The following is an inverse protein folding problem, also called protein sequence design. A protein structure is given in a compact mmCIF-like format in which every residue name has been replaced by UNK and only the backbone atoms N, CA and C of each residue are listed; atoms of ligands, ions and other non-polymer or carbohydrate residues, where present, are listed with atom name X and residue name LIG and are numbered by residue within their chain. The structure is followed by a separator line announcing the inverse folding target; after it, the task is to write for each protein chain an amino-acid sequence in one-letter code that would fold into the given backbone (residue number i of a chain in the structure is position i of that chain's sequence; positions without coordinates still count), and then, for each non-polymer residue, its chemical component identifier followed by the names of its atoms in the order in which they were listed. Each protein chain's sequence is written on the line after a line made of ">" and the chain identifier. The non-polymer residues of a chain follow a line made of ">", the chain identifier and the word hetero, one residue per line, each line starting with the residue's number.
data_IF_568945274416
#
_entry.id   IF_568945274416
#
_cell.length_a   1.000
_cell.length_b   1.000
_cell.length_c   1.000
_cell.angle_alpha   90.00
_cell.angle_beta   90.00
_cell.angle_gamma   90.00
#
_symmetry.space_group_name_H-M   'P 1'
#
loop_
_entity.id
_entity.type
_entity.pdbx_description
1 polymer ?
#
# COMPACT_ATOMS: atom_id res chain seq x y z
N UNK A 1 -11.02 -3.36 -28.13
CA UNK A 1 -10.87 -4.06 -26.71
C UNK A 1 -10.05 -3.50 -25.45
N UNK A 2 -9.33 -2.94 -25.85
CA UNK A 2 -7.91 -2.64 -24.73
C UNK A 2 -8.86 -0.74 -24.72
N UNK A 3 -9.15 0.08 -25.63
CA UNK A 3 -9.34 0.73 -25.25
C UNK A 3 -10.90 1.35 -24.49
N UNK A 4 -11.69 -0.06 -24.87
CA UNK A 4 -13.09 0.35 -23.33
C UNK A 4 -12.46 0.10 -21.83
N UNK A 5 -11.51 -0.58 -22.05
CA UNK A 5 -11.24 -0.84 -19.83
C UNK A 5 -10.43 0.21 -19.43
N UNK A 6 -9.34 1.02 -20.01
CA UNK A 6 -8.48 1.90 -20.21
C UNK A 6 -9.49 3.28 -19.88
N UNK A 7 -10.84 2.99 -20.25
CA UNK A 7 -11.43 4.18 -19.97
C UNK A 7 -12.93 4.19 -18.71
N UNK A 8 -12.72 2.43 -18.23
CA UNK A 8 -13.67 2.26 -17.03
C UNK A 8 -12.64 2.45 -16.18
N UNK A 9 -11.25 2.28 -15.97
CA UNK A 9 -10.32 2.36 -15.14
C UNK A 9 -10.39 3.47 -14.61
N UNK A 10 -10.03 4.20 -15.56
CA UNK A 10 -9.54 5.67 -15.46
C UNK A 10 -11.03 6.56 -14.84
N UNK A 11 -12.62 6.53 -15.67
CA UNK A 11 -13.89 6.65 -14.93
C UNK A 11 -13.63 5.87 -13.35
N UNK A 12 -12.99 5.05 -12.63
CA UNK A 12 -13.77 4.65 -11.46
C UNK A 12 -12.16 5.31 -10.75
N UNK A 13 -10.99 5.15 -11.21
CA UNK A 13 -9.70 5.98 -10.58
C UNK A 13 -10.45 7.56 -9.85
N UNK A 14 -11.36 8.41 -11.23
CA UNK A 14 -11.94 9.19 -11.17
C UNK A 14 -12.84 9.69 -10.07
N UNK A 15 -13.78 9.01 -9.99
CA UNK A 15 -14.87 8.39 -8.88
C UNK A 15 -14.38 8.42 -7.58
N UNK A 16 -13.06 7.56 -7.25
CA UNK A 16 -12.21 7.10 -5.86
C UNK A 16 -11.84 8.95 -5.55
N UNK A 17 -11.18 9.30 -6.20
CA UNK A 17 -10.72 10.25 -5.85
C UNK A 17 -11.63 11.67 -5.92
N UNK A 18 -12.91 11.94 -6.64
CA UNK A 18 -13.68 12.86 -6.38
C UNK A 18 -14.62 12.00 -4.53
N UNK A 19 -14.49 11.37 -4.41
CA UNK A 19 -14.82 10.65 -2.57
C UNK A 19 -14.26 11.00 -1.99
N UNK A 20 -12.60 11.24 -2.45
CA UNK A 20 -12.22 12.34 -0.96
C UNK A 20 -12.66 13.22 -0.71
N UNK A 21 -12.81 13.31 0.37
CA UNK A 21 -13.31 14.58 1.56
C UNK A 21 -12.24 15.23 1.90
N UNK A 22 -12.04 16.48 2.27
CA UNK A 22 -11.60 17.47 3.29
C UNK A 22 -11.16 16.50 4.81
N UNK A 23 -9.57 16.81 5.95
CA UNK A 23 -10.28 16.26 6.91
C UNK A 23 -11.21 17.47 7.56
N UNK A 24 -11.88 17.14 8.43
CA UNK A 24 -12.21 17.97 9.47
C UNK A 24 -11.68 18.45 10.49
N UNK A 25 -11.27 19.77 10.03
CA UNK A 25 -10.88 20.73 11.23
C UNK A 25 -11.01 20.47 12.77
N UNK A 26 -12.55 20.52 12.87
CA UNK A 26 -13.24 20.53 14.12
C UNK A 26 -13.18 19.67 15.13
N UNK A 27 -12.91 18.47 14.54
CA UNK A 27 -12.43 16.85 14.60
C UNK A 27 -11.33 16.74 15.41
N UNK A 28 -10.12 17.57 14.40
CA UNK A 28 -8.74 17.74 14.43
C UNK A 28 -8.89 18.28 15.80
N UNK A 29 -9.30 19.91 15.90
CA UNK A 29 -9.06 20.87 16.86
C UNK A 29 -9.43 20.06 18.36
N UNK A 30 -10.67 19.48 18.21
CA UNK A 30 -11.07 18.38 19.42
C UNK A 30 -10.13 17.80 19.85
N UNK A 31 -9.69 16.94 19.01
CA UNK A 31 -8.15 15.59 19.13
C UNK A 31 -7.26 16.11 19.84
N UNK A 32 -7.12 17.28 19.72
CA UNK A 32 -5.81 18.10 20.16
C UNK A 32 -5.96 18.71 21.11
N UNK A 33 -7.13 19.44 21.85
CA UNK A 33 -7.49 19.77 22.71
C UNK A 33 -7.63 18.53 23.79
N UNK A 34 -7.85 17.07 23.66
CA UNK A 34 -8.11 16.28 24.25
C UNK A 34 -6.17 15.79 24.56
N UNK A 35 -6.03 16.00 23.56
CA UNK A 35 -4.03 15.11 23.86
C UNK A 35 -3.91 16.13 24.80
N UNK A 36 -3.69 17.51 24.86
CA UNK A 36 -3.24 18.64 25.64
C UNK A 36 -3.73 18.15 27.31
N UNK A 37 -5.28 17.68 27.28
CA UNK A 37 -5.29 17.31 29.02
C UNK A 37 -5.12 16.72 29.69
N UNK A 38 -3.80 15.27 28.68
CA UNK A 38 -3.97 14.37 29.06
C UNK A 38 -2.91 14.72 30.62
N UNK A 39 -2.82 13.86 31.27
CA UNK A 39 -1.28 14.07 32.01
C UNK A 39 -0.05 13.97 31.78
N UNK A 40 0.31 14.60 30.87
CA UNK A 40 1.80 14.50 29.97
C UNK A 40 2.34 15.87 29.59
N UNK A 41 4.04 15.74 29.34
CA UNK A 41 4.51 16.86 28.97
C UNK A 41 3.56 16.91 27.18
N UNK A 42 3.46 18.23 27.50
CA UNK A 42 2.70 19.00 25.60
C UNK A 42 3.69 18.65 24.52
N UNK A 43 2.91 17.91 23.78
CA UNK A 43 3.97 17.21 22.48
C UNK A 43 4.51 16.22 22.66
N UNK A 44 4.61 15.70 24.29
CA UNK A 44 5.90 14.70 24.23
C UNK A 44 5.70 13.20 23.42
N UNK A 45 4.45 13.21 23.03
CA UNK A 45 4.61 11.62 21.82
C UNK A 45 5.08 12.03 20.44
N UNK A 46 5.70 13.65 19.87
CA UNK A 46 5.55 13.67 18.81
C UNK A 46 4.57 13.92 17.57
N UNK A 47 4.93 13.40 16.74
CA UNK A 47 4.36 12.35 15.40
C UNK A 47 3.35 11.88 15.97
N UNK A 48 3.39 11.04 17.06
CA UNK A 48 2.09 10.43 17.39
C UNK A 48 1.23 11.10 17.80
N UNK A 49 1.33 12.03 18.21
CA UNK A 49 0.17 12.92 18.03
C UNK A 49 -0.27 13.49 17.17
N UNK A 50 -0.02 13.96 16.39
CA UNK A 50 0.30 14.58 15.09
C UNK A 50 -0.87 13.60 14.46
N UNK A 51 -0.43 11.97 14.49
CA UNK A 51 -0.66 11.38 13.15
C UNK A 51 -2.86 10.93 13.71
N UNK A 52 -2.61 10.97 15.22
CA UNK A 52 -3.66 10.97 15.60
C UNK A 52 -4.98 11.88 15.58
N UNK A 53 -4.30 13.13 15.36
CA UNK A 53 -5.12 14.15 15.03
C UNK A 53 -5.49 13.95 14.20
N UNK A 54 -4.73 13.79 12.46
CA UNK A 54 -5.27 13.69 11.38
C UNK A 54 -6.38 12.75 10.92
N UNK A 55 -5.89 11.41 11.83
CA UNK A 55 -6.86 10.51 11.82
C UNK A 55 -8.26 10.99 12.18
N UNK A 56 -8.42 11.98 13.70
CA UNK A 56 -9.57 12.25 13.75
C UNK A 56 -10.57 13.07 13.00
N UNK A 57 -9.24 13.42 12.45
CA UNK A 57 -10.22 14.31 10.87
C UNK A 57 -10.35 13.96 9.88
N UNK A 58 -9.96 12.69 9.48
CA UNK A 58 -10.22 11.81 8.49
C UNK A 58 -11.76 10.74 8.90
N UNK A 59 -11.76 10.46 10.36
CA UNK A 59 -13.01 9.92 10.82
C UNK A 59 -13.81 11.05 11.55
N UNK A 60 -13.85 12.33 11.28
CA UNK A 60 -14.63 13.14 11.36
C UNK A 60 -15.35 13.38 12.61
N UNK A 61 -14.36 12.48 13.84
CA UNK A 61 -14.82 12.18 15.36
C UNK A 61 -13.42 12.11 16.36
N UNK A 62 -13.50 12.65 17.01
CA UNK A 62 -12.49 13.34 18.06
C UNK A 62 -11.93 12.05 18.58
N UNK A 63 -13.54 11.14 19.17
CA UNK A 63 -13.65 10.10 19.92
C UNK A 63 -13.37 8.88 19.54
N UNK A 64 -14.02 8.33 18.10
CA UNK A 64 -13.61 7.45 17.59
C UNK A 64 -12.48 7.46 16.66
N UNK A 65 -11.06 6.87 17.26
CA UNK A 65 -10.05 7.55 16.74
C UNK A 65 -9.52 6.06 16.68
N UNK A 66 -10.33 4.60 17.01
CA UNK A 66 -9.49 3.22 16.35
C UNK A 66 -8.64 2.68 15.46
N UNK A 67 -7.60 2.66 15.27
CA UNK A 67 -6.32 1.69 14.55
C UNK A 67 -6.02 0.64 15.04
N UNK A 68 -7.55 -0.23 15.37
CA UNK A 68 -7.35 -1.86 15.74
C UNK A 68 -6.97 -2.83 15.24
N UNK A 69 -7.43 -2.05 13.16
CA UNK A 69 -7.59 -3.01 12.35
C UNK A 69 -6.78 -2.21 11.39
N UNK A 70 -5.45 -3.24 11.39
CA UNK A 70 -4.59 -2.44 9.92
C UNK A 70 -4.27 -3.57 9.25
N UNK A 71 -3.98 -2.75 8.11
CA UNK A 71 -3.07 -4.00 6.87
C UNK A 71 -2.17 -3.33 6.11
N UNK A 72 -1.34 -4.07 5.59
CA UNK A 72 -0.37 -4.05 4.78
C UNK A 72 -0.58 -4.50 3.49
N UNK A 73 -0.28 -3.46 2.57
CA UNK A 73 -0.27 -3.60 1.21
C UNK A 73 1.63 -4.00 0.89
N UNK A 74 1.60 -5.23 0.21
CA UNK A 74 3.27 -5.16 -0.14
C UNK A 74 2.76 -5.42 -2.25
N UNK A 75 3.29 -4.47 -2.40
CA UNK A 75 3.29 -4.37 -3.57
C UNK A 75 5.15 -5.26 -4.16
N UNK A 76 4.51 -5.87 -5.09
CA UNK A 76 5.94 -7.02 -5.89
C UNK A 76 5.91 -6.23 -7.38
N UNK A 77 7.01 -6.53 -7.69
CA UNK A 77 7.54 -6.20 -8.94
C UNK A 77 9.01 -6.32 -9.65
N UNK A 78 9.49 -6.66 -10.43
CA UNK A 78 10.65 -7.22 -11.05
C UNK A 78 10.46 -5.84 -12.12
N UNK A 79 12.01 -4.97 -11.92
CA UNK A 79 12.76 -3.69 -12.79
C UNK A 79 13.71 -4.49 -13.64
N UNK A 80 13.45 -4.07 -14.86
CA UNK A 80 14.82 -4.51 -16.02
C UNK A 80 15.62 -3.97 -15.83
N UNK A 81 16.16 -2.69 -15.11
CA UNK A 81 17.64 -1.77 -14.71
C UNK A 81 18.18 -3.07 -13.75
N UNK A 82 18.07 -5.03 -13.15
CA UNK A 82 18.79 -5.28 -12.87
C UNK A 82 19.40 -5.67 -14.27
N UNK A 83 19.39 -5.39 -15.44
CA UNK A 83 20.21 -6.02 -16.03
C UNK A 83 21.86 -5.40 -16.33
N UNK A 84 21.52 -3.95 -15.55
CA UNK A 84 22.57 -2.72 -15.68
C UNK A 84 23.55 -3.48 -13.99
N UNK A 85 23.53 -4.59 -13.81
CA UNK A 85 24.17 -4.74 -12.35
C UNK A 85 24.04 -3.86 -11.33
N UNK A 86 23.02 -3.23 -10.75
CA UNK A 86 22.89 -2.38 -10.09
C UNK A 86 22.49 -3.01 -8.51
N UNK A 87 22.18 -4.79 -8.76
CA UNK A 87 22.03 -5.52 -7.74
C UNK A 87 22.61 -6.78 -7.41
N UNK A 88 22.62 -7.25 -6.25
CA UNK A 88 23.80 -8.69 -5.90
C UNK A 88 22.81 -9.68 -6.92
N UNK A 89 21.49 -9.58 -6.83
CA UNK A 89 20.26 -11.04 -6.70
C UNK A 89 19.60 -10.80 -8.38
N UNK A 90 19.05 -11.90 -8.46
CA UNK A 90 18.47 -11.91 -9.51
C UNK A 90 17.09 -11.66 -9.61
N UNK A 91 16.42 -11.78 -10.48
CA UNK A 91 14.72 -10.98 -10.39
C UNK A 91 13.83 -12.21 -9.68
N UNK A 92 14.48 -13.43 -9.39
CA UNK A 92 13.68 -14.36 -9.23
C UNK A 92 13.19 -14.41 -7.55
N UNK A 93 14.02 -13.57 -6.96
CA UNK A 93 14.20 -13.26 -5.53
C UNK A 93 12.45 -12.29 -5.44
N UNK A 94 12.44 -11.89 -6.05
CA UNK A 94 10.68 -11.15 -6.06
C UNK A 94 9.90 -12.35 -5.40
N UNK A 95 10.01 -12.97 -6.52
CA UNK A 95 8.80 -14.09 -6.34
C UNK A 95 9.01 -14.78 -5.38
N UNK A 96 10.04 -15.63 -5.14
CA UNK A 96 10.23 -16.25 -4.05
C UNK A 96 9.88 -15.37 -2.47
N UNK A 97 10.08 -14.03 -2.29
CA UNK A 97 10.02 -13.30 -0.87
C UNK A 97 8.25 -13.16 -1.59
N UNK A 98 7.57 -12.96 -2.37
CA UNK A 98 6.26 -12.54 -2.32
C UNK A 98 5.55 -14.02 -2.35
N UNK A 99 6.44 -15.12 -2.49
CA UNK A 99 5.57 -16.49 -2.12
C UNK A 99 5.20 -16.63 -0.26
N UNK A 100 7.14 -16.55 0.56
CA UNK A 100 7.38 -16.55 1.16
C UNK A 100 6.41 -15.50 2.72
N UNK A 101 5.49 -14.38 1.76
CA UNK A 101 5.00 -13.53 2.75
C UNK A 101 3.43 -13.88 2.75
N UNK A 102 2.86 -14.83 1.71
CA UNK A 102 1.96 -15.74 1.62
C UNK A 102 1.95 -16.93 2.73
N UNK A 103 3.10 -17.57 3.23
CA UNK A 103 3.17 -18.53 3.98
C UNK A 103 4.30 -18.17 5.66
N UNK A 104 3.72 -16.81 5.76
CA UNK A 104 4.42 -16.04 6.70
C UNK A 104 5.79 -16.42 7.52
N UNK A 105 6.65 -16.59 6.55
CA UNK A 105 7.84 -16.36 6.48
C UNK A 105 9.06 -15.52 6.05
N UNK A 106 8.72 -14.87 6.27
CA UNK A 106 9.49 -13.23 6.38
C UNK A 106 9.00 -12.25 7.36
N UNK A 107 10.05 -11.65 7.86
CA UNK A 107 10.50 -10.86 9.08
C UNK A 107 9.08 -9.56 9.00
N UNK A 108 8.53 -9.12 8.04
CA UNK A 108 7.28 -8.70 7.83
C UNK A 108 6.47 -8.95 8.37
N UNK A 109 6.23 -10.53 8.29
CA UNK A 109 4.62 -11.07 8.53
C UNK A 109 4.63 -11.37 9.71
N UNK A 110 6.04 -12.45 10.16
CA UNK A 110 5.74 -12.20 11.40
C UNK A 110 5.88 -11.20 12.54
N UNK A 111 6.25 -9.89 12.11
CA UNK A 111 5.82 -8.75 12.98
C UNK A 111 4.39 -8.19 12.85
N UNK A 112 3.91 -8.18 11.58
CA UNK A 112 2.40 -8.22 11.23
C UNK A 112 1.81 -8.85 12.38
N UNK A 113 2.03 -10.44 12.22
CA UNK A 113 1.33 -11.40 13.18
C UNK A 113 1.39 -10.93 14.56
N UNK A 114 2.68 -9.95 15.33
CA UNK A 114 2.13 -9.68 16.42
C UNK A 114 1.80 -8.82 16.94
N UNK A 115 1.28 -7.52 15.96
CA UNK A 115 0.45 -6.50 15.80
C UNK A 115 -0.96 -6.53 15.14
N UNK A 116 -1.11 -7.89 14.97
CA UNK A 116 -2.58 -8.45 14.57
C UNK A 116 -2.86 -7.81 12.81
N UNK A 117 -1.86 -6.89 12.20
CA UNK A 117 -2.02 -6.35 10.89
C UNK A 117 -2.11 -7.44 10.05
N UNK A 118 -3.27 -7.25 9.18
CA UNK A 118 -3.18 -8.40 7.82
C UNK A 118 -2.14 -8.01 6.72
N UNK A 119 -1.39 -8.85 6.40
CA UNK A 119 -0.29 -8.47 4.67
C UNK A 119 -1.03 -9.06 3.69
N UNK A 120 -1.23 -8.17 3.03
CA UNK A 120 -1.51 -8.74 1.27
C UNK A 120 -0.34 -8.32 0.28
N UNK A 121 0.00 -9.27 0.07
CA UNK A 121 1.10 -9.35 -1.48
C UNK A 121 0.14 -9.17 -2.70
N UNK A 122 0.69 -8.15 -3.16
CA UNK A 122 -0.01 -8.09 -4.58
C UNK A 122 1.17 -8.01 -5.54
N UNK A 123 0.95 -8.91 -6.77
CA UNK A 123 1.69 -8.91 -7.96
C UNK A 123 1.36 -7.98 -9.01
N UNK A 124 2.24 -6.63 -8.69
CA UNK A 124 1.92 -5.58 -10.19
C UNK A 124 2.78 -5.50 -11.33
N UNK A 125 3.78 -6.59 -11.36
CA UNK A 125 5.02 -6.54 -12.46
C UNK A 125 6.07 -7.77 -11.83
N UNK A 126 5.57 -8.64 -11.07
CA UNK A 126 6.50 -9.68 -11.24
C UNK A 126 7.00 -10.75 -12.41
N UNK A 127 8.00 -10.82 -12.95
CA UNK A 127 8.84 -12.26 -13.84
C UNK A 127 7.62 -13.44 -13.72
N UNK A 128 7.28 -13.96 -14.93
CA UNK A 128 6.42 -15.25 -14.95
C UNK A 128 5.11 -14.91 -14.61
N UNK A 129 4.38 -16.28 -14.43
CA UNK A 129 2.99 -16.00 -14.37
C UNK A 129 3.08 -16.09 -12.45
N UNK A 130 1.68 -15.73 -12.36
CA UNK A 130 1.24 -15.48 -11.07
C UNK A 130 0.11 -16.49 -10.59
N UNK A 131 0.21 -17.61 -10.24
CA UNK A 131 -1.26 -18.08 -9.88
C UNK A 131 -2.39 -17.53 -9.91
N UNK A 132 -3.24 -18.42 -10.41
CA UNK A 132 -4.81 -17.33 -10.00
C UNK A 132 -5.37 -17.47 -8.96
N UNK A 133 -5.55 -16.41 -8.31
CA UNK A 133 -6.14 -15.78 -7.02
C UNK A 133 -7.91 -16.80 -6.65
N UNK A 134 -8.29 -17.38 -5.82
CA UNK A 134 -9.98 -17.81 -5.29
C UNK A 134 -10.41 -16.58 -4.95
N UNK A 135 -9.75 -15.96 -3.99
CA UNK A 135 -10.18 -14.69 -2.65
C UNK A 135 -9.83 -13.75 -2.78
N UNK A 136 -9.94 -12.75 -2.20
CA UNK A 136 -9.49 -11.62 -1.99
C UNK A 136 -9.33 -11.68 -0.42
N UNK A 137 -8.05 -11.94 0.26
CA UNK A 137 -7.89 -12.35 1.36
C UNK A 137 -6.86 -11.76 2.40
N UNK A 138 -6.25 -11.48 3.14
CA UNK A 138 -5.02 -11.82 3.72
C UNK A 138 -4.13 -12.71 3.59
N UNK A 139 -2.86 -12.94 3.17
CA UNK A 139 -1.99 -13.69 3.06
C UNK A 139 -2.29 -15.03 1.62
N UNK A 140 -2.98 -14.27 0.61
CA UNK A 140 -2.91 -14.68 -0.77
C UNK A 140 -2.04 -13.84 -1.40
N UNK A 141 -1.45 -13.99 -2.53
CA UNK A 141 -0.62 -13.47 -3.32
C UNK A 141 -1.79 -12.93 -4.20
N UNK A 142 -2.13 -11.56 -4.49
CA UNK A 142 -3.22 -11.38 -5.10
C UNK A 142 -2.71 -10.74 -6.35
N UNK A 143 -3.24 -11.17 -7.65
CA UNK A 143 -2.91 -10.96 -8.95
C UNK A 143 -3.22 -9.54 -9.57
N UNK A 144 -2.33 -8.47 -9.69
CA UNK A 144 -2.55 -7.68 -10.15
C UNK A 144 -1.45 -6.91 -11.14
N UNK A 145 -0.97 -7.73 -12.38
CA UNK A 145 -0.37 -8.07 -12.54
C UNK A 145 -0.66 -6.61 -14.00
N UNK A 146 0.42 -5.55 -14.23
CA UNK A 146 0.21 -4.79 -15.06
C UNK A 146 1.12 -5.02 -16.14
N UNK A 147 2.39 -5.40 -16.17
CA UNK A 147 3.26 -6.14 -17.22
C UNK A 147 4.10 -6.93 -16.22
N UNK A 148 4.86 -7.71 -17.11
CA UNK A 148 5.80 -8.52 -17.04
C UNK A 148 7.71 -8.04 -16.23
N UNK A 149 7.10 -7.14 -15.40
CA UNK A 149 8.21 -6.35 -14.43
C UNK A 149 7.97 -4.46 -15.52
N UNK A 150 8.90 -4.16 -15.34
CA UNK A 150 9.09 -2.63 -16.09
C UNK A 150 10.14 -2.66 -16.65
N UNK A 151 10.32 -1.64 -17.79
CA UNK A 151 11.34 -1.42 -19.10
C UNK A 151 12.49 -0.89 -18.05
N UNK A 152 13.80 -0.87 -18.76
CA UNK A 152 15.15 -0.70 -18.13
C UNK A 152 15.03 0.80 -18.38
N UNK A 153 15.14 1.77 -17.01
CA UNK A 153 14.69 2.76 -17.01
C UNK A 153 16.68 3.39 -17.49
N UNK A 154 17.51 3.09 -17.70
CA UNK A 154 18.65 3.50 -17.99
C UNK A 154 18.83 3.81 -19.73
N UNK A 155 17.93 3.02 -20.21
CA UNK A 155 17.75 2.74 -21.82
C UNK A 155 16.04 3.48 -22.27
N UNK A 156 15.11 3.31 -21.70
CA UNK A 156 13.92 3.58 -21.88
C UNK A 156 12.63 4.23 -21.04
N UNK A 157 11.60 4.80 -20.72
CA UNK A 157 10.88 4.78 -19.96
C UNK A 157 10.11 3.61 -19.27
N UNK A 158 10.33 3.28 -17.82
CA UNK A 158 9.82 2.74 -17.08
C UNK A 158 8.83 1.48 -17.28
N UNK A 159 7.52 2.80 -17.53
CA UNK A 159 6.37 2.07 -18.23
C UNK A 159 5.64 3.54 -18.93
N UNK A 160 4.43 3.35 -19.69
CA UNK A 160 3.83 4.59 -20.48
C UNK A 160 2.69 4.71 -19.42
N UNK A 161 2.24 6.22 -19.43
CA UNK A 161 0.87 6.83 -18.72
C UNK A 161 0.30 6.08 -18.48
N UNK A 162 -0.57 5.24 -19.54
CA UNK A 162 -1.15 4.56 -19.22
C UNK A 162 -1.04 3.25 -18.53
N UNK A 163 -0.12 2.67 -18.51
CA UNK A 163 0.66 1.29 -17.71
C UNK A 163 0.30 1.88 -16.18
N UNK A 164 0.90 3.29 -15.73
CA UNK A 164 0.98 3.91 -14.48
C UNK A 164 -0.16 4.08 -13.82
N UNK A 165 -1.30 4.32 -14.24
CA UNK A 165 -2.97 4.51 -14.21
C UNK A 165 -3.86 3.31 -13.79
N UNK A 166 -3.15 2.11 -14.26
CA UNK A 166 -3.92 1.14 -14.57
C UNK A 166 -3.63 -0.11 -12.78
#
# INVERSE_FOLDING_TARGET
>A
MRDNRDRQETDRLSELLSGIEKPDIRAMEQAKLRWNSVAKPIGSLGILEEDIIKIAGMRQSSRDVSVEKSALAVFCADHDVVKEGVTQTGQEVTRIVAENLTKNMTSVTIMCGVSGTDVFPIDIGMKGETPPEKEFAPGILLNRKIACGSRNIVKEAAMSEAECVN
#
